data_IF_497241404007
#
_entry.id   IF_497241404007
#
_cell.length_a   1.000
_cell.length_b   1.000
_cell.length_c   1.000
_cell.angle_alpha   90.00
_cell.angle_beta   90.00
_cell.angle_gamma   90.00
#
_symmetry.space_group_name_H-M   'P 1'
#
loop_
_entity.id
_entity.type
_entity.pdbx_description
1 polymer ?
#
# COMPACT_ATOMS: atom_id res chain seq x y z
N UNK A 1 13.64 -12.35 -1.83
CA UNK A 1 13.08 -12.37 -2.73
C UNK A 1 11.18 -13.52 -2.35
N UNK A 2 10.10 -12.87 -2.41
CA UNK A 2 8.78 -13.03 -1.74
C UNK A 2 8.42 -13.89 -3.14
N UNK A 3 8.14 -15.44 -2.97
CA UNK A 3 7.30 -15.95 -3.52
C UNK A 3 5.74 -15.57 -4.55
N UNK A 4 5.25 -14.50 -3.92
CA UNK A 4 4.13 -14.18 -4.79
C UNK A 4 4.54 -12.48 -5.13
N UNK A 5 3.21 -11.78 -6.13
CA UNK A 5 2.99 -10.94 -6.29
C UNK A 5 2.32 -10.22 -4.43
N UNK A 6 3.09 -9.27 -4.31
CA UNK A 6 2.39 -8.47 -3.16
C UNK A 6 2.84 -7.06 -3.40
N UNK A 7 1.34 -6.72 -2.66
CA UNK A 7 0.89 -4.86 -2.31
C UNK A 7 0.97 -4.45 -1.54
N UNK A 8 2.26 -3.38 -0.97
CA UNK A 8 1.66 -2.83 0.36
C UNK A 8 1.80 -1.34 0.09
N UNK A 9 0.19 -1.42 0.82
CA UNK A 9 -0.73 0.75 1.04
C UNK A 9 -0.60 0.71 1.85
N UNK A 10 -0.22 1.77 2.03
CA UNK A 10 0.26 2.83 3.50
C UNK A 10 -0.34 4.28 3.43
N UNK A 11 -0.68 4.50 4.29
CA UNK A 11 -1.60 5.93 4.55
C UNK A 11 -0.36 7.51 4.92
N UNK A 12 -0.23 8.05 3.94
CA UNK A 12 0.11 9.56 4.22
C UNK A 12 0.86 9.51 5.57
N UNK A 13 -0.34 9.79 6.44
CA UNK A 13 -0.39 10.04 7.91
C UNK A 13 -0.69 9.18 8.59
N UNK A 14 -0.22 7.82 8.52
CA UNK A 14 0.10 6.85 9.54
C UNK A 14 1.32 6.69 10.42
N UNK A 15 0.62 6.83 11.49
CA UNK A 15 1.12 7.24 13.36
C UNK A 15 1.82 6.41 13.73
N UNK A 16 1.65 5.29 13.37
CA UNK A 16 1.98 3.79 13.75
C UNK A 16 3.02 3.47 13.21
N UNK A 17 3.23 3.12 11.46
CA UNK A 17 3.80 2.66 11.01
C UNK A 17 4.16 3.97 9.71
N UNK A 18 5.46 4.37 9.74
CA UNK A 18 6.32 5.22 8.86
C UNK A 18 6.15 5.09 6.89
N UNK A 19 5.76 5.54 6.64
CA UNK A 19 5.94 5.70 5.48
C UNK A 19 6.78 5.14 4.46
N UNK A 20 8.24 5.74 4.88
CA UNK A 20 9.09 5.52 4.70
C UNK A 20 9.79 4.31 5.00
N UNK A 21 9.09 3.70 5.77
CA UNK A 21 9.41 2.18 6.44
C UNK A 21 9.04 1.54 5.63
N UNK A 22 8.03 1.26 5.45
CA UNK A 22 7.42 1.05 3.74
C UNK A 22 7.80 0.75 2.48
N UNK A 23 7.53 1.67 2.27
CA UNK A 23 8.83 1.81 1.19
C UNK A 23 10.43 1.43 0.87
N UNK A 24 11.07 1.59 2.18
CA UNK A 24 11.83 0.79 1.86
C UNK A 24 12.03 -0.78 1.99
N UNK A 25 10.90 -0.77 2.87
CA UNK A 25 10.83 -2.85 2.88
C UNK A 25 10.51 -3.30 1.08
N UNK A 26 9.58 -2.65 0.90
CA UNK A 26 8.95 -2.86 -0.74
C UNK A 26 9.54 -3.16 -1.86
N UNK A 27 10.65 -1.75 -1.75
CA UNK A 27 12.07 -1.81 -2.50
C UNK A 27 13.09 -2.62 -2.75
N UNK A 28 13.08 -3.28 -1.13
CA UNK A 28 14.21 -4.16 -1.01
C UNK A 28 13.57 -5.95 -0.95
N UNK A 29 12.35 -6.16 -0.80
CA UNK A 29 11.39 -7.06 -1.46
C UNK A 29 11.32 -7.33 -2.30
N UNK A 30 11.12 -6.45 -3.17
CA UNK A 30 10.34 -6.32 -5.17
C UNK A 30 8.77 -6.17 -4.79
N UNK A 31 8.10 -5.52 -3.64
CA UNK A 31 7.11 -5.68 -3.46
C UNK A 31 6.86 -4.07 -4.27
N UNK A 32 5.31 -4.16 -5.16
CA UNK A 32 4.57 -3.06 -5.20
C UNK A 32 4.31 -2.19 -4.00
N UNK A 33 4.37 -1.00 -4.20
CA UNK A 33 3.89 0.32 -2.89
C UNK A 33 3.19 1.11 -3.40
N UNK A 34 2.39 1.35 -2.52
CA UNK A 34 1.10 2.66 -2.90
C UNK A 34 1.25 3.36 -1.49
N UNK A 35 1.20 4.79 -1.34
CA UNK A 35 0.45 5.54 -0.39
C UNK A 35 -0.67 6.27 -0.79
N UNK A 36 -1.42 6.09 0.12
CA UNK A 36 -2.68 7.36 -0.32
C UNK A 36 -2.94 8.20 0.71
N UNK A 37 -2.60 9.66 -0.21
CA UNK A 37 -2.52 10.58 0.25
C UNK A 37 -3.82 11.10 1.60
N UNK A 38 -3.00 11.41 2.72
CA UNK A 38 -4.00 11.59 3.59
C UNK A 38 -4.98 10.66 4.71
N UNK A 39 -4.62 9.16 3.94
CA UNK A 39 -4.77 7.96 4.73
C UNK A 39 -4.23 8.22 6.25
N UNK A 40 -5.00 7.92 7.67
CA UNK A 40 -4.01 7.38 8.39
C UNK A 40 -3.93 5.80 8.81
N UNK A 41 -3.80 5.51 9.37
CA UNK A 41 -3.15 3.56 9.90
C UNK A 41 -4.40 2.92 9.72
N UNK A 42 -5.42 3.34 9.77
CA UNK A 42 -6.69 2.59 9.44
C UNK A 42 -7.24 3.05 8.07
N UNK A 43 -6.86 3.47 7.05
CA UNK A 43 -7.49 4.50 6.09
C UNK A 43 -9.17 5.14 6.05
N UNK A 44 -8.86 5.47 7.68
CA UNK A 44 -10.56 5.97 8.05
C UNK A 44 -11.37 7.10 6.67
N UNK A 45 -12.29 6.91 6.41
CA UNK A 45 -12.80 7.68 5.23
C UNK A 45 -12.00 7.47 3.69
N UNK A 46 -10.92 6.68 3.89
CA UNK A 46 -10.75 6.20 2.90
C UNK A 46 -11.18 4.92 2.24
N UNK A 47 -11.50 4.37 2.53
CA UNK A 47 -12.14 2.62 2.25
C UNK A 47 -12.66 2.55 0.66
N UNK A 48 -13.18 3.10 0.43
CA UNK A 48 -13.27 3.39 -1.10
C UNK A 48 -11.85 3.27 -2.45
N UNK A 49 -11.27 4.22 -1.94
CA UNK A 49 -9.88 4.34 -2.12
C UNK A 49 -8.88 3.73 -2.21
N UNK A 50 -9.06 2.94 -0.99
CA UNK A 50 -7.90 1.51 -0.73
C UNK A 50 -8.73 0.57 -1.53
N UNK A 51 -10.13 0.34 -1.66
CA UNK A 51 -10.67 -0.85 -2.18
C UNK A 51 -10.34 -1.07 -4.28
N UNK A 52 -10.81 0.52 -4.63
CA UNK A 52 -10.30 0.77 -6.04
C UNK A 52 -8.84 0.33 -6.47
N UNK A 53 -7.63 1.04 -5.34
CA UNK A 53 -6.62 0.61 -5.86
C UNK A 53 -6.26 -0.83 -5.29
N UNK A 54 -6.54 -1.50 -4.65
CA UNK A 54 -6.56 -3.01 -4.52
C UNK A 54 -6.94 -3.80 -5.94
N UNK A 55 -8.47 -3.42 -6.71
CA UNK A 55 -9.31 -4.16 -7.66
C UNK A 55 -8.05 -3.76 -8.78
N UNK A 56 -7.72 -2.42 -9.11
CA UNK A 56 -6.96 -2.36 -10.02
C UNK A 56 -5.32 -2.71 -9.78
N UNK A 57 -4.43 -2.97 -8.71
CA UNK A 57 -3.55 -3.77 -9.19
C UNK A 57 -4.33 -5.16 -8.85
N UNK A 58 -5.41 -5.65 -9.08
CA UNK A 58 -5.45 -7.47 -9.44
C UNK A 58 -6.09 -7.48 -10.87
N UNK A 59 -6.73 -6.15 -11.32
CA UNK A 59 -6.90 -6.76 -12.69
C UNK A 59 -5.76 -6.50 -13.97
N UNK A 60 -4.78 -5.69 -13.22
CA UNK A 60 -3.95 -5.57 -14.23
C UNK A 60 -2.79 -6.62 -13.76
N UNK A 61 -3.08 -8.08 -12.96
CA UNK A 61 -2.35 -9.60 -13.13
C UNK A 61 -3.62 -10.46 -13.36
N UNK A 62 -4.80 -10.32 -13.85
CA UNK A 62 -5.73 -11.27 -14.39
C UNK A 62 -5.73 -11.11 -15.96
#
# INVERSE_FOLDING_TARGET
LLSCPLLVVCGTNDEVVEPDDCRRWSAATGADYVEIKGANHFFWAKYERLGNTLLAWLDDRA
#
